data_IF_565956739258
#
_entry.id   IF_565956739258
#
_cell.length_a   1.000
_cell.length_b   1.000
_cell.length_c   1.000
_cell.angle_alpha   90.00
_cell.angle_beta   90.00
_cell.angle_gamma   90.00
#
_symmetry.space_group_name_H-M   'P 1'
#
loop_
_entity.id
_entity.type
_entity.pdbx_description
1 polymer ?
#
# COMPACT_ATOMS: atom_id res chain seq x y z
N UNK A 1 2.32 -19.03 -5.45
CA UNK A 1 2.32 -17.86 -4.86
C UNK A 1 1.68 -18.10 -3.99
N UNK A 2 2.63 -16.80 -2.90
CA UNK A 2 3.10 -16.33 -1.58
C UNK A 2 1.64 -15.65 -1.37
N UNK A 3 0.85 -15.46 -0.09
CA UNK A 3 -0.05 -14.30 0.32
C UNK A 3 0.99 -12.99 0.08
N UNK A 4 1.80 -12.73 0.06
CA UNK A 4 2.06 -11.21 -0.73
C UNK A 4 1.71 -10.95 -2.04
N UNK A 5 2.52 -12.26 -2.85
CA UNK A 5 2.10 -11.53 -4.35
C UNK A 5 0.60 -12.18 -4.52
N UNK A 6 -0.15 -12.56 -4.05
CA UNK A 6 -1.38 -12.63 -4.34
C UNK A 6 -2.31 -11.27 -3.68
N UNK A 7 -2.01 -10.65 -2.68
CA UNK A 7 -2.75 -9.38 -2.45
C UNK A 7 -1.53 -8.37 -3.83
N UNK A 8 -0.19 -8.27 -3.58
CA UNK A 8 0.53 -7.28 -4.61
C UNK A 8 -0.47 -7.30 -6.28
N UNK A 9 -0.59 -8.55 -6.63
CA UNK A 9 -1.37 -8.75 -7.72
C UNK A 9 -2.88 -8.26 -7.70
N UNK A 10 -3.53 -8.79 -6.80
CA UNK A 10 -5.02 -8.03 -6.09
C UNK A 10 -4.76 -6.22 -6.48
N UNK A 11 -4.12 -5.53 -5.72
CA UNK A 11 -3.56 -4.15 -5.80
C UNK A 11 -3.51 -3.57 -7.33
N UNK A 12 -2.17 -4.63 -7.95
CA UNK A 12 -2.03 -4.03 -9.50
C UNK A 12 -3.53 -4.44 -10.68
N UNK A 13 -3.87 -5.46 -9.89
CA UNK A 13 -5.19 -5.58 -11.09
C UNK A 13 -6.29 -4.13 -10.94
N UNK A 14 -6.67 -3.60 -9.57
CA UNK A 14 -7.02 -2.74 -9.47
C UNK A 14 -8.66 -3.39 -9.14
N UNK A 15 -9.43 -4.90 -9.32
CA UNK A 15 -10.44 -5.00 -9.54
C UNK A 15 -11.41 -5.44 -8.17
N UNK A 16 -10.08 -4.93 -7.17
CA UNK A 16 -10.58 -5.08 -5.77
C UNK A 16 -10.08 -4.25 -4.78
N UNK A 17 -9.88 -2.62 -5.33
CA UNK A 17 -9.90 -1.76 -4.25
C UNK A 17 -10.34 -1.81 -3.08
N UNK A 18 -11.82 -1.74 -3.04
CA UNK A 18 -12.62 -2.12 -2.16
C UNK A 18 -12.32 -3.16 -0.55
N UNK A 19 -11.48 -4.23 -0.98
CA UNK A 19 -11.44 -5.54 -0.64
C UNK A 19 -10.27 -6.27 -0.17
N UNK A 20 -9.15 -4.83 0.21
CA UNK A 20 -8.51 -5.06 0.93
C UNK A 20 -8.16 -4.05 2.04
N UNK A 21 -7.70 -5.32 3.09
CA UNK A 21 -7.09 -5.01 4.29
C UNK A 21 -6.36 -3.89 4.75
N UNK A 22 -6.65 -3.00 5.97
CA UNK A 22 -5.54 -1.94 5.90
C UNK A 22 -4.69 -2.69 6.35
N UNK A 23 -4.17 -3.88 7.21
CA UNK A 23 -2.86 -4.50 7.47
C UNK A 23 -1.96 -5.11 6.18
N UNK A 24 -2.85 -5.56 5.45
CA UNK A 24 -2.24 -5.97 4.44
C UNK A 24 -1.77 -5.14 3.53
N UNK A 25 -2.31 -3.81 2.92
CA UNK A 25 -2.16 -2.60 2.42
C UNK A 25 -0.44 -2.10 2.83
N UNK A 26 -0.76 -2.07 4.45
CA UNK A 26 0.81 -1.98 5.22
C UNK A 26 2.10 -2.49 5.31
N UNK A 27 1.38 -3.64 5.00
CA UNK A 27 2.42 -5.00 5.22
C UNK A 27 2.92 -5.19 3.39
N UNK A 28 2.33 -4.98 2.07
CA UNK A 28 3.11 -4.35 0.90
C UNK A 28 3.51 -3.37 0.70
N UNK A 29 3.44 -2.28 1.73
CA UNK A 29 4.22 -0.81 1.26
C UNK A 29 5.71 -1.35 1.82
N UNK A 30 5.67 -1.79 3.18
CA UNK A 30 6.41 -2.55 4.36
C UNK A 30 7.70 -3.22 2.95
N UNK A 31 7.21 -4.49 2.47
CA UNK A 31 7.72 -5.61 1.34
C UNK A 31 8.35 -4.78 0.67
N UNK A 32 7.89 -3.46 -0.15
CA UNK A 32 8.51 -2.79 -1.04
C UNK A 32 9.34 -2.11 -0.32
N UNK A 33 10.21 -1.60 0.26
CA UNK A 33 10.79 -0.97 0.92
C UNK A 33 10.52 0.41 1.37
N UNK A 34 9.33 0.62 1.70
CA UNK A 34 8.78 1.92 2.06
C UNK A 34 9.19 1.78 3.94
N UNK A 35 9.47 3.00 4.58
CA UNK A 35 9.66 3.02 5.97
C UNK A 35 8.34 3.77 6.05
N UNK A 36 7.86 3.00 7.39
CA UNK A 36 6.73 3.68 8.21
C UNK A 36 7.05 4.44 9.45
N UNK A 37 6.40 5.43 9.83
CA UNK A 37 6.36 6.01 11.00
C UNK A 37 4.61 6.18 11.26
N UNK A 38 4.57 6.17 12.66
CA UNK A 38 2.82 6.30 13.15
C UNK A 38 2.53 7.27 14.37
N UNK A 39 1.46 8.37 13.64
CA UNK A 39 1.21 9.10 14.22
C UNK A 39 -0.37 9.30 14.69
N UNK A 40 -0.77 8.70 16.14
CA UNK A 40 -1.73 8.40 16.43
C UNK A 40 -2.65 7.07 15.47
N UNK A 41 -3.94 7.40 14.61
CA UNK A 41 -4.16 5.98 13.67
C UNK A 41 -3.55 6.25 12.76
N UNK A 42 -2.62 7.12 12.21
CA UNK A 42 -2.51 7.48 10.95
C UNK A 42 -0.83 7.18 10.82
N UNK A 43 -0.94 6.09 9.37
CA UNK A 43 0.30 5.16 9.48
C UNK A 43 1.06 6.04 7.94
N UNK A 44 2.12 6.80 8.20
CA UNK A 44 2.88 7.50 7.06
C UNK A 44 4.04 6.75 6.68
N UNK A 45 4.05 6.13 5.30
CA UNK A 45 4.75 5.65 4.51
C UNK A 45 5.41 6.82 3.43
N UNK A 46 7.08 6.50 3.37
CA UNK A 46 7.80 7.01 2.46
C UNK A 46 9.03 6.22 1.96
N UNK A 47 9.41 6.14 0.87
CA UNK A 47 10.58 5.65 0.24
C UNK A 47 11.78 6.34 -0.40
N UNK A 48 13.00 6.25 -0.23
CA UNK A 48 13.83 7.12 -0.92
C UNK A 48 13.64 7.09 -1.91
N UNK A 49 13.70 8.10 -3.12
CA UNK A 49 13.37 8.19 -4.54
C UNK A 49 11.96 8.01 -4.93
N UNK A 50 11.46 8.03 -4.59
CA UNK A 50 9.69 8.64 -4.29
C UNK A 50 8.88 9.67 -3.94
N UNK A 51 8.71 10.47 -4.61
CA UNK A 51 7.96 11.97 -4.04
C UNK A 51 7.42 12.13 -3.03
N UNK A 52 5.93 11.03 -2.80
CA UNK A 52 4.83 10.91 -2.82
C UNK A 52 5.54 10.41 -1.33
N UNK A 53 4.66 11.23 0.06
CA UNK A 53 4.55 10.68 1.03
C UNK A 53 3.22 10.26 1.23
N UNK A 54 2.77 8.97 1.97
CA UNK A 54 1.49 8.34 1.84
C UNK A 54 1.21 8.56 3.12
N UNK A 55 -0.46 8.85 3.48
CA UNK A 55 -0.62 8.85 4.23
C UNK A 55 -1.84 8.31 4.66
N UNK A 56 -2.02 6.75 5.30
CA UNK A 56 -3.36 5.95 5.61
C UNK A 56 -3.85 6.09 6.54
N UNK A 57 -5.34 5.26 6.63
CA UNK A 57 -5.62 5.36 8.02
C UNK A 57 -6.83 4.17 7.89
N UNK A 58 -7.01 3.15 8.42
CA UNK A 58 -7.57 2.62 8.45
C UNK A 58 -9.20 3.17 8.64
N UNK A 59 -10.02 1.93 8.03
CA UNK A 59 -11.79 2.25 8.00
C UNK A 59 -12.23 0.76 8.50
N UNK A 60 -12.20 1.01 9.74
CA UNK A 60 -12.77 -0.43 10.58
C UNK A 60 -11.32 -1.13 10.20
N UNK A 61 -11.39 -2.17 9.59
CA UNK A 61 -10.43 -3.39 9.45
C UNK A 61 -9.78 -3.02 7.94
N UNK A 62 -10.56 -2.24 7.25
CA UNK A 62 -10.32 -2.25 5.54
C UNK A 62 -9.48 -1.20 5.03
N UNK A 63 -8.97 -1.05 3.89
CA UNK A 63 -8.22 -0.15 3.45
C UNK A 63 -9.01 1.08 3.25
N UNK A 64 -9.01 2.60 2.27
CA UNK A 64 -10.01 2.94 1.74
C UNK A 64 -9.53 2.55 0.73
N UNK A 65 -10.68 2.59 0.02
CA UNK A 65 -10.44 1.93 -1.61
C UNK A 65 -9.64 2.87 -2.96
N UNK A 66 -9.85 4.26 -2.34
CA UNK A 66 -9.34 5.76 -3.24
C UNK A 66 -7.34 5.29 -2.81
N UNK A 67 -7.07 4.88 -1.04
CA UNK A 67 -5.91 5.13 -1.09
C UNK A 67 -5.12 3.45 -1.66
N UNK A 68 -5.83 2.76 -1.74
CA UNK A 68 -5.10 1.10 -2.72
C UNK A 68 -4.92 1.70 -4.06
N UNK A 69 -5.93 2.29 -4.61
CA UNK A 69 -5.78 3.35 -6.09
C UNK A 69 -4.82 3.87 -6.20
N UNK A 70 -4.16 4.66 -5.46
CA UNK A 70 -3.60 5.58 -5.07
C UNK A 70 -1.64 4.95 -4.63
N UNK A 71 -2.31 3.68 -3.76
CA UNK A 71 -1.00 3.19 -3.62
C UNK A 71 -0.67 2.46 -5.21
N UNK A 72 -1.40 1.70 -6.16
CA UNK A 72 -0.96 0.99 -7.29
C UNK A 72 -0.75 2.20 -7.93
N UNK A 73 -1.51 3.35 -8.07
CA UNK A 73 -0.90 4.21 -9.45
C UNK A 73 0.78 4.66 -8.52
N UNK A 74 1.15 4.77 -7.67
CA UNK A 74 2.80 5.00 -7.25
C UNK A 74 3.41 3.92 -7.79
N UNK A 75 3.32 2.52 -7.33
CA UNK A 75 4.08 1.45 -7.73
C UNK A 75 4.23 1.28 -9.24
N UNK A 76 3.05 1.67 -10.08
CA UNK A 76 3.08 2.02 -11.61
C UNK A 76 4.18 2.81 -11.79
N UNK A 77 3.64 4.25 -11.53
CA UNK A 77 4.16 5.27 -12.25
C UNK A 77 5.94 5.39 -11.77
N UNK A 78 6.53 4.67 -10.40
CA UNK A 78 7.59 4.32 -9.75
C UNK A 78 8.65 2.99 -10.61
N UNK A 79 7.59 2.22 -11.21
CA UNK A 79 8.26 0.56 -11.31
C UNK A 79 8.66 -0.22 -10.02
N UNK A 80 8.35 0.09 -9.10
CA UNK A 80 8.41 -0.31 -8.10
C UNK A 80 8.34 -2.00 -7.48
N UNK A 81 9.58 -2.76 -7.24
CA UNK A 81 9.52 -4.01 -7.56
C UNK A 81 9.72 -4.51 -5.84
N UNK A 82 9.44 -5.82 -5.35
CA UNK A 82 9.56 -6.08 -4.06
C UNK A 82 11.08 -6.84 -4.50
N UNK A 83 12.02 -6.84 -3.21
CA UNK A 83 12.61 -7.64 -2.85
C UNK A 83 12.68 -8.68 -2.62
#
# INVERSE_FOLDING_TARGET
MGKYDKILSKILSGLSDKDISFLELCNVLKRLGFKERIQGSHHIFYKDGIKEIINLQPKNSNAKAYQVKQIRNIIVQYKIKGE
#
